data_IF_704127193550
#
_entry.id   IF_704127193550
#
_cell.length_a   1.000
_cell.length_b   1.000
_cell.length_c   1.000
_cell.angle_alpha   90.00
_cell.angle_beta   90.00
_cell.angle_gamma   90.00
#
_symmetry.space_group_name_H-M   'P 1'
#
loop_
_entity.id
_entity.type
_entity.pdbx_description
1 polymer ?
#
# COMPACT_ATOMS: atom_id res chain seq x y z
N UNK A 1 11.54 6.30 22.43
CA UNK A 1 10.60 4.74 21.93
C UNK A 1 11.76 4.30 21.28
N UNK A 2 12.66 4.46 20.65
CA UNK A 2 13.62 3.41 19.99
C UNK A 2 14.97 3.18 20.18
N UNK A 3 15.39 4.34 21.48
CA UNK A 3 16.32 3.55 22.17
C UNK A 3 17.72 4.64 21.54
N UNK A 4 17.83 4.45 20.45
CA UNK A 4 19.19 5.25 19.32
C UNK A 4 19.07 5.57 17.94
N UNK A 5 19.34 6.56 17.28
CA UNK A 5 19.09 6.42 15.66
C UNK A 5 19.66 5.02 15.02
N UNK A 6 20.25 4.75 15.35
CA UNK A 6 20.94 3.64 15.05
C UNK A 6 20.05 2.36 14.63
N UNK A 7 18.79 2.49 15.61
CA UNK A 7 18.05 1.05 15.33
C UNK A 7 16.69 1.66 14.79
N UNK A 8 16.90 2.68 13.99
CA UNK A 8 15.39 3.25 12.70
C UNK A 8 16.56 2.46 11.85
N UNK A 9 17.72 2.64 11.41
CA UNK A 9 18.44 1.64 10.19
C UNK A 9 17.78 0.39 9.68
N UNK A 10 17.59 0.09 8.44
CA UNK A 10 16.83 -1.05 7.88
C UNK A 10 15.35 -1.37 8.50
N UNK A 11 14.49 -0.01 9.19
CA UNK A 11 12.92 -0.36 9.29
C UNK A 11 12.29 -0.64 8.28
N UNK A 12 11.12 -1.41 8.21
CA UNK A 12 10.38 -1.29 7.09
C UNK A 12 9.24 0.00 6.97
N UNK A 13 8.76 1.04 5.62
CA UNK A 13 7.86 1.43 5.37
C UNK A 13 6.41 1.46 6.29
N UNK A 14 6.33 -0.29 6.75
CA UNK A 14 4.83 -0.44 7.01
C UNK A 14 4.92 -0.22 8.65
N UNK A 15 6.27 -0.84 8.87
CA UNK A 15 5.93 -0.18 10.75
C UNK A 15 6.02 0.73 10.63
N UNK A 16 6.92 1.81 10.35
CA UNK A 16 6.70 3.24 10.41
C UNK A 16 5.02 4.10 10.21
N UNK A 17 4.72 3.34 8.83
CA UNK A 17 3.32 3.59 9.13
C UNK A 17 2.25 3.59 9.93
N UNK A 18 2.23 2.22 10.54
CA UNK A 18 1.30 1.43 11.23
C UNK A 18 1.39 2.21 12.71
N UNK A 19 3.06 2.49 12.88
CA UNK A 19 3.61 3.91 14.23
C UNK A 19 3.32 5.08 14.10
N UNK A 20 3.13 5.02 12.94
CA UNK A 20 2.78 7.02 13.28
C UNK A 20 1.52 7.12 12.96
N UNK A 21 0.75 6.19 12.21
CA UNK A 21 -0.84 6.94 11.54
C UNK A 21 -1.75 5.98 12.56
N UNK A 22 -1.48 4.76 13.31
CA UNK A 22 -2.65 3.96 13.68
C UNK A 22 -3.12 3.70 12.32
N UNK A 23 -2.94 3.31 11.20
CA UNK A 23 -3.79 2.72 10.17
C UNK A 23 -3.19 1.57 9.88
N UNK A 24 -4.00 0.89 9.12
CA UNK A 24 -3.54 -0.51 8.69
C UNK A 24 -3.02 -0.41 7.37
N UNK A 25 -1.47 -1.00 7.35
CA UNK A 25 -0.67 -1.09 6.31
C UNK A 25 -0.92 -2.56 5.48
N UNK A 26 -0.93 -2.60 4.46
CA UNK A 26 -1.02 -3.42 3.19
C UNK A 26 0.50 -3.33 2.18
N UNK A 27 0.72 -4.51 2.12
CA UNK A 27 2.05 -4.41 1.20
C UNK A 27 1.98 -5.72 0.20
N UNK A 28 2.03 -4.91 -1.27
CA UNK A 28 1.98 -5.69 -2.86
C UNK A 28 3.24 -5.53 -3.24
N UNK A 29 3.72 -7.18 -3.56
CA UNK A 29 4.80 -7.40 -4.49
C UNK A 29 4.59 -7.04 -5.95
N UNK A 30 5.65 -6.61 -6.20
CA UNK A 30 5.20 -5.85 -7.43
C UNK A 30 5.70 -6.74 -8.75
N UNK A 31 6.69 -8.19 -8.31
CA UNK A 31 6.42 -8.61 -9.36
C UNK A 31 5.60 -10.30 -9.54
N UNK A 32 4.59 -9.80 -8.86
CA UNK A 32 3.45 -10.39 -8.91
C UNK A 32 2.18 -9.89 -8.81
N UNK A 33 2.27 -8.77 -9.84
CA UNK A 33 1.10 -7.65 -9.36
C UNK A 33 -0.19 -7.85 -9.21
N UNK A 34 -1.42 -7.39 -8.37
CA UNK A 34 -2.91 -8.05 -8.56
C UNK A 34 -3.36 -6.74 -9.96
N UNK A 35 -4.39 -8.09 -11.48
CA UNK A 35 -4.38 -7.39 -12.23
C UNK A 35 -5.52 -5.79 -12.07
N UNK A 36 -6.02 -5.72 -10.87
CA UNK A 36 -6.46 -4.21 -10.92
C UNK A 36 -5.50 -3.48 -9.50
N UNK A 37 -4.45 -3.43 -9.46
CA UNK A 37 -3.24 -3.12 -8.60
C UNK A 37 -3.82 -1.43 -8.66
N UNK A 38 -3.64 -1.12 -10.00
CA UNK A 38 -3.28 0.31 -10.58
C UNK A 38 -4.69 0.84 -10.10
N UNK A 39 -5.92 0.20 -10.36
CA UNK A 39 -7.08 0.88 -9.62
C UNK A 39 -7.35 1.23 -8.06
N UNK A 40 -6.73 0.20 -7.26
CA UNK A 40 -6.19 -0.06 -5.73
C UNK A 40 -5.46 1.05 -5.07
N UNK A 41 -4.36 1.64 -6.12
CA UNK A 41 -3.67 2.82 -5.87
C UNK A 41 -4.42 3.95 -5.75
N UNK A 42 -5.31 4.37 -6.96
CA UNK A 42 -6.58 5.25 -7.49
C UNK A 42 -7.11 5.41 -6.14
N UNK A 43 -7.67 4.43 -5.56
CA UNK A 43 -8.94 4.34 -4.74
C UNK A 43 -7.96 4.51 -3.34
N UNK A 44 -7.05 4.15 -3.30
CA UNK A 44 -5.53 4.47 -1.94
C UNK A 44 -6.09 5.88 -1.92
N UNK A 45 -5.70 6.80 -2.72
CA UNK A 45 -5.07 8.06 -3.31
C UNK A 45 -6.37 8.88 -2.81
N UNK A 46 -7.48 8.71 -3.70
CA UNK A 46 -8.38 9.27 -3.33
C UNK A 46 -8.72 9.13 -2.02
N UNK A 47 -8.45 8.07 -0.95
CA UNK A 47 -9.00 8.12 0.15
C UNK A 47 -7.95 8.60 0.96
N UNK A 48 -7.03 9.30 0.98
CA UNK A 48 -6.04 9.76 1.32
C UNK A 48 -4.67 8.86 2.08
N UNK A 49 -5.17 7.69 1.83
CA UNK A 49 -4.13 6.74 2.06
C UNK A 49 -2.53 7.04 1.87
N UNK A 50 -1.49 6.61 2.92
CA UNK A 50 -0.33 6.83 2.49
C UNK A 50 0.39 5.84 1.36
N UNK A 51 1.20 6.37 0.68
CA UNK A 51 1.71 5.04 -0.11
C UNK A 51 3.04 5.53 -0.15
N UNK A 52 4.16 3.54 -0.23
CA UNK A 52 5.23 4.15 -0.03
C UNK A 52 6.06 2.85 -1.34
N UNK A 53 7.10 3.12 -1.85
CA UNK A 53 8.01 2.05 -2.54
C UNK A 53 8.71 2.11 -2.53
N UNK A 54 9.48 0.51 -2.77
CA UNK A 54 10.91 0.57 -2.83
C UNK A 54 11.69 -0.70 -3.69
N UNK A 55 12.54 -0.35 -4.14
CA UNK A 55 13.63 -1.56 -5.21
C UNK A 55 14.48 -2.58 -4.12
N UNK A 56 14.11 -3.59 -4.36
CA UNK A 56 14.89 -4.75 -3.30
C UNK A 56 16.32 -4.29 -3.72
N UNK A 57 17.30 -4.53 -2.99
CA UNK A 57 18.85 -4.76 -3.64
C UNK A 57 18.87 -6.53 -3.51
N UNK A 58 19.79 -6.62 -4.26
CA UNK A 58 20.80 -8.36 -4.58
C UNK A 58 21.54 -8.22 -3.30
N UNK A 59 22.27 -7.56 -2.98
CA UNK A 59 23.28 -7.31 -2.16
C UNK A 59 23.69 -5.99 -1.15
N UNK A 60 24.07 -6.25 -0.36
CA UNK A 60 24.56 -4.91 0.64
C UNK A 60 25.26 -4.54 0.03
N UNK A 61 26.12 -4.47 -0.75
CA UNK A 61 26.55 -2.80 -1.33
C UNK A 61 26.05 -2.25 -2.45
N UNK A 62 24.66 -3.21 -2.76
CA UNK A 62 23.59 -2.50 -3.41
C UNK A 62 22.85 -1.21 -2.93
N UNK A 63 23.19 -1.33 -1.21
CA UNK A 63 21.91 -0.12 -0.58
C UNK A 63 22.28 0.58 -0.79
N UNK A 64 21.47 2.20 -0.97
CA UNK A 64 21.10 3.56 -1.69
C UNK A 64 22.58 3.34 -3.30
N UNK A 65 22.21 1.98 -4.10
CA UNK A 65 23.30 2.02 -5.42
C UNK A 65 22.03 3.10 -6.18
N UNK A 66 22.81 3.64 -7.11
CA UNK A 66 21.90 4.67 -8.09
C UNK A 66 22.32 3.92 -9.52
N UNK A 67 20.98 3.88 -9.86
CA UNK A 67 20.53 2.84 -11.39
C UNK A 67 20.93 3.59 -12.79
N UNK A 68 21.40 3.45 -13.74
CA UNK A 68 21.51 4.35 -15.08
C UNK A 68 20.20 4.78 -15.27
N UNK A 69 19.09 4.86 -14.62
CA UNK A 69 17.87 5.71 -15.28
C UNK A 69 17.65 6.51 -13.72
N UNK A 70 18.57 6.95 -12.83
CA UNK A 70 18.60 7.27 -11.49
C UNK A 70 17.39 7.11 -10.39
N UNK A 71 17.40 5.69 -10.89
CA UNK A 71 16.67 5.34 -9.17
C UNK A 71 17.45 4.50 -8.13
N UNK A 72 17.43 4.57 -6.99
CA UNK A 72 17.79 4.24 -6.07
C UNK A 72 17.34 3.08 -5.47
N UNK A 73 18.23 1.90 -5.40
CA UNK A 73 18.19 0.41 -4.50
C UNK A 73 18.49 0.90 -3.03
N UNK A 74 17.30 -0.12 -2.63
CA UNK A 74 17.04 -0.27 -1.02
C UNK A 74 16.79 0.67 -0.33
N UNK A 75 16.14 1.99 -1.40
CA UNK A 75 15.83 3.36 -0.50
C UNK A 75 13.77 3.38 -0.89
N UNK A 76 13.32 4.12 0.31
CA UNK A 76 11.99 4.14 0.24
C UNK A 76 11.53 5.44 -0.87
N UNK A 77 10.66 5.48 -1.55
CA UNK A 77 9.86 6.27 -2.17
C UNK A 77 8.66 6.55 -1.31
N UNK A 78 7.96 7.56 -1.99
CA UNK A 78 6.69 7.88 -1.89
C UNK A 78 5.86 7.80 -2.88
N UNK A 79 4.46 6.97 -3.02
CA UNK A 79 3.74 7.68 -4.23
C UNK A 79 2.38 8.40 -3.94
N UNK A 80 2.86 9.38 -4.96
CA UNK A 80 2.04 10.83 -5.15
C UNK A 80 0.73 10.83 -5.78
N UNK A 81 0.70 10.24 -6.64
CA UNK A 81 -0.42 10.35 -7.61
C UNK A 81 -0.53 9.02 -8.67
N UNK A 82 -1.84 9.07 -8.76
CA UNK A 82 -2.10 7.70 -10.14
C UNK A 82 -2.82 8.20 -11.15
N UNK A 83 -2.59 8.52 -12.41
CA UNK A 83 -3.63 9.00 -13.18
C UNK A 83 -3.77 8.21 -14.41
N UNK A 84 -4.50 8.75 -15.74
CA UNK A 84 -4.32 7.84 -17.03
C UNK A 84 -4.95 9.51 -18.02
N UNK A 85 -3.86 8.83 -18.43
CA UNK A 85 -3.77 10.34 -19.69
C UNK A 85 -4.26 9.37 -21.22
N UNK A 86 -4.49 9.75 -22.72
CA UNK A 86 -4.93 9.69 -23.76
C UNK A 86 -3.41 9.72 -24.17
N UNK A 87 -2.67 8.75 -24.51
CA UNK A 87 -1.48 9.48 -25.02
C UNK A 87 -1.50 8.05 -26.72
N UNK A 88 -1.21 8.67 -27.93
CA UNK A 88 -1.70 8.15 -29.26
C UNK A 88 -2.65 7.07 -29.17
N UNK A 89 -3.89 7.60 -29.12
CA UNK A 89 -5.10 7.12 -29.14
C UNK A 89 -5.02 5.50 -27.71
N UNK A 90 -4.18 5.49 -27.01
CA UNK A 90 -4.38 4.32 -26.13
C UNK A 90 -4.30 5.14 -24.94
N UNK A 91 -5.34 4.91 -24.05
CA UNK A 91 -5.23 5.33 -22.35
C UNK A 91 -4.15 4.52 -21.78
N UNK A 92 -3.04 5.88 -21.72
CA UNK A 92 -1.64 5.24 -20.28
C UNK A 92 -1.89 5.66 -19.02
N UNK A 93 -1.57 4.65 -18.58
CA UNK A 93 -1.34 5.10 -16.67
C UNK A 93 -0.59 5.09 -16.45
N UNK A 94 -0.11 6.13 -15.89
CA UNK A 94 0.64 7.18 -14.82
C UNK A 94 0.80 7.13 -13.39
N UNK A 95 2.00 6.41 -13.06
CA UNK A 95 2.35 6.97 -11.62
C UNK A 95 3.28 7.41 -11.04
N UNK A 96 3.21 8.72 -9.85
CA UNK A 96 3.84 9.80 -9.48
C UNK A 96 4.41 9.34 -8.27
N UNK A 97 5.48 9.48 -8.52
CA UNK A 97 6.74 9.06 -7.64
C UNK A 97 7.53 10.31 -6.87
N UNK A 98 8.05 10.46 -5.82
CA UNK A 98 8.92 11.40 -5.10
C UNK A 98 10.20 10.58 -4.47
N UNK A 99 10.87 11.28 -4.59
CA UNK A 99 12.30 10.76 -4.02
C UNK A 99 12.33 11.90 -2.64
N UNK A 100 12.40 11.12 -1.47
CA UNK A 100 12.36 12.20 -0.07
C UNK A 100 13.76 12.68 -0.06
N UNK A 101 14.55 12.57 -1.00
CA UNK A 101 16.34 13.41 -1.01
C UNK A 101 15.56 15.27 -1.57
N UNK A 102 14.25 14.74 -2.12
CA UNK A 102 14.26 16.12 -3.01
C UNK A 102 14.89 15.98 -3.95
N UNK A 103 15.31 15.06 -4.88
CA UNK A 103 16.71 15.64 -6.15
C UNK A 103 16.73 14.01 -6.35
N UNK A 104 17.39 13.82 -7.36
CA UNK A 104 17.69 12.66 -8.56
C UNK A 104 16.82 11.94 -8.71
N UNK A 105 15.81 11.94 -10.00
CA UNK A 105 14.67 11.87 -10.71
C UNK A 105 15.30 11.43 -11.75
N UNK A 106 13.92 10.55 -11.93
CA UNK A 106 13.85 9.46 -13.57
C UNK A 106 13.99 10.50 -14.49
N UNK A 107 14.56 9.42 -15.72
CA UNK A 107 15.23 10.06 -16.67
C UNK A 107 14.61 9.30 -17.74
N UNK A 108 13.45 8.34 -17.66
CA UNK A 108 12.96 7.68 -18.39
C UNK A 108 11.54 8.53 -19.61
N UNK A 109 10.56 7.37 -20.01
CA UNK A 109 9.53 8.25 -20.16
C UNK A 109 8.87 8.63 -18.90
N UNK A 110 8.23 9.72 -19.17
CA UNK A 110 7.19 10.66 -18.66
C UNK A 110 8.16 11.34 -17.71
N UNK A 111 9.51 11.32 -17.29
CA UNK A 111 10.16 12.02 -16.91
C UNK A 111 9.92 13.58 -17.22
N UNK A 112 10.59 14.91 -16.42
CA UNK A 112 9.83 16.44 -16.39
C UNK A 112 10.30 16.55 -17.91
N UNK A 113 11.48 16.27 -18.63
CA UNK A 113 11.95 16.59 -19.64
C UNK A 113 11.63 16.03 -20.97
N UNK A 114 10.51 14.95 -20.49
CA UNK A 114 10.15 13.54 -21.41
C UNK A 114 9.01 14.43 -22.72
N UNK A 115 9.76 14.36 -23.98
CA UNK A 115 8.79 14.60 -24.95
C UNK A 115 7.89 13.93 -25.11
N UNK A 116 7.17 13.00 -24.14
CA UNK A 116 5.81 12.18 -24.17
C UNK A 116 4.83 13.71 -24.10
N UNK A 117 5.40 14.65 -22.84
CA UNK A 117 3.90 15.16 -22.62
C UNK A 117 4.09 15.96 -23.92
N UNK A 118 4.63 16.38 -24.58
CA UNK A 118 3.89 17.11 -26.05
C UNK A 118 3.05 16.53 -26.78
N UNK A 119 2.67 15.22 -26.59
CA UNK A 119 1.75 14.09 -27.45
C UNK A 119 0.35 14.07 -26.32
N UNK A 120 -0.18 14.72 -25.65
CA UNK A 120 -1.06 14.71 -24.63
C UNK A 120 -1.87 16.28 -24.75
N UNK A 121 -2.98 16.06 -24.37
CA UNK A 121 -3.80 17.29 -24.29
C UNK A 121 -2.80 18.25 -23.26
N UNK A 122 -3.35 19.49 -24.27
CA UNK A 122 -2.79 20.67 -22.79
C UNK A 122 -2.83 20.58 -21.50
N UNK A 123 -4.43 20.12 -21.36
CA UNK A 123 -4.84 20.34 -20.23
C UNK A 123 -4.46 18.87 -19.11
N UNK A 124 -4.23 17.94 -20.06
CA UNK A 124 -3.68 17.07 -18.85
C UNK A 124 -2.30 17.28 -18.57
N UNK A 125 -1.57 17.98 -19.31
CA UNK A 125 -0.05 18.44 -19.64
C UNK A 125 -0.29 19.34 -18.29
N UNK A 126 -0.70 20.28 -17.65
CA UNK A 126 -0.98 21.27 -17.11
C UNK A 126 -1.72 20.78 -15.87
N UNK A 127 -2.36 20.14 -15.88
CA UNK A 127 -2.79 18.96 -14.20
C UNK A 127 -1.59 17.83 -14.34
N UNK A 128 -0.85 17.17 -15.11
CA UNK A 128 0.27 16.55 -14.60
C UNK A 128 1.91 16.78 -14.61
N UNK A 129 1.84 17.88 -15.91
CA UNK A 129 3.08 18.32 -15.88
C UNK A 129 3.70 19.64 -15.43
N UNK A 130 4.30 18.76 -14.19
CA UNK A 130 5.21 19.82 -13.29
C UNK A 130 7.01 19.43 -13.30
N UNK A 131 7.99 21.02 -13.90
CA UNK A 131 8.74 20.65 -14.11
C UNK A 131 9.44 21.56 -13.12
N UNK A 132 10.13 20.47 -11.98
CA UNK A 132 10.65 21.04 -10.88
C UNK A 132 11.77 19.92 -9.97
N UNK A 133 12.85 20.05 -9.89
CA UNK A 133 13.87 19.32 -9.51
C UNK A 133 13.71 19.65 -7.49
N UNK A 134 12.46 18.77 -7.12
CA UNK A 134 11.80 18.05 -6.06
C UNK A 134 12.16 17.06 -5.54
N UNK A 135 12.29 16.06 -6.33
CA UNK A 135 12.68 14.42 -6.46
C UNK A 135 11.34 14.14 -6.92
N UNK A 136 10.10 14.87 -7.28
CA UNK A 136 9.55 14.01 -7.92
C UNK A 136 8.88 14.00 -9.77
N UNK A 137 8.61 12.90 -9.68
CA UNK A 137 8.68 12.54 -10.89
C UNK A 137 7.20 11.47 -11.77
N UNK A 138 6.93 11.98 -12.95
CA UNK A 138 6.35 10.74 -13.44
C UNK A 138 6.49 9.21 -13.94
N UNK A 139 6.00 8.30 -14.52
CA UNK A 139 6.77 7.31 -14.77
C UNK A 139 4.99 6.40 -15.37
N UNK A 140 5.30 5.43 -16.32
CA UNK A 140 4.48 4.78 -16.58
C UNK A 140 4.20 3.72 -15.76
N UNK A 141 3.00 3.16 -15.25
CA UNK A 141 2.68 1.99 -14.50
C UNK A 141 3.46 0.81 -14.60
N UNK A 142 3.70 0.24 -16.38
CA UNK A 142 4.54 -0.43 -16.70
C UNK A 142 6.30 -0.62 -16.47
N UNK A 143 6.57 0.74 -16.51
CA UNK A 143 8.13 0.91 -15.68
C UNK A 143 7.99 0.93 -14.75
N UNK A 144 7.02 1.37 -13.33
CA UNK A 144 6.36 1.23 -12.18
C UNK A 144 6.95 -0.38 -11.76
N UNK A 145 6.67 -1.16 -12.32
CA UNK A 145 6.43 -2.67 -12.27
C UNK A 145 7.62 -3.07 -12.44
N UNK A 146 8.41 -2.35 -13.63
CA UNK A 146 9.68 -3.44 -14.00
C UNK A 146 10.76 -2.78 -12.88
N UNK A 147 10.95 -1.90 -12.57
CA UNK A 147 11.92 -1.25 -11.68
C UNK A 147 11.56 -1.48 -9.95
N UNK A 148 10.10 -1.05 -9.75
CA UNK A 148 10.09 -1.49 -8.42
C UNK A 148 9.84 -2.96 -7.22
N UNK A 149 9.84 -2.80 -6.80
CA UNK A 149 9.58 -4.74 -5.88
C UNK A 149 8.61 -4.95 -5.07
N UNK A 150 8.27 -3.44 -4.41
CA UNK A 150 7.08 -3.76 -3.25
C UNK A 150 6.67 -2.16 -3.07
N UNK A 151 5.35 -2.81 -3.23
CA UNK A 151 4.39 -1.33 -2.76
C UNK A 151 3.70 -1.80 -1.18
N UNK A 152 3.84 -0.20 -0.81
CA UNK A 152 2.88 -0.61 0.51
C UNK A 152 2.23 0.69 0.68
N UNK A 153 0.78 -0.06 1.25
CA UNK A 153 0.00 1.28 1.16
C UNK A 153 -0.73 1.27 2.28
N UNK A 154 -0.73 2.11 3.42
CA UNK A 154 -1.45 2.66 4.61
C UNK A 154 -2.72 3.23 4.75
N UNK A 155 -3.77 2.84 4.89
CA UNK A 155 -5.41 3.30 4.89
C UNK A 155 -5.22 3.54 6.37
N UNK A 156 -5.58 4.92 6.28
CA UNK A 156 -5.60 5.74 7.27
C UNK A 156 -6.98 5.74 8.31
N UNK A 157 -6.97 5.64 9.43
CA UNK A 157 -8.18 5.57 10.30
C UNK A 157 -8.93 6.83 9.92
N UNK A 158 -10.11 6.84 10.35
CA UNK A 158 -10.96 8.14 10.12
C UNK A 158 -10.87 9.55 10.59
N UNK A 159 -10.07 9.29 12.05
CA UNK A 159 -9.32 10.01 13.20
C UNK A 159 -8.32 10.80 12.39
N UNK A 160 -7.23 10.26 11.28
CA UNK A 160 -6.12 10.67 11.27
C UNK A 160 -6.29 11.48 9.92
N UNK A 161 -7.06 12.11 9.50
CA UNK A 161 -7.37 12.57 7.98
C UNK A 161 -8.89 14.01 8.54
N UNK A 162 -8.13 15.03 8.77
CA UNK A 162 -8.89 16.21 8.99
C UNK A 162 -9.50 17.13 8.00
N UNK A 163 -9.25 16.78 6.93
CA UNK A 163 -9.63 17.37 5.34
C UNK A 163 -10.62 16.39 4.89
N UNK A 164 -12.09 17.30 4.70
CA UNK A 164 -13.38 16.64 4.12
C UNK A 164 -12.96 16.87 2.75
N UNK A 165 -12.12 17.15 2.33
CA UNK A 165 -12.17 17.07 0.78
C UNK A 165 -11.69 15.54 0.03
N UNK A 166 -10.75 14.36 1.18
CA UNK A 166 -11.01 13.20 0.75
C UNK A 166 -11.62 12.11 1.46
N UNK A 167 -11.98 10.98 0.78
CA UNK A 167 -13.24 10.23 1.21
C UNK A 167 -12.81 9.46 2.30
N UNK A 168 -13.18 9.29 3.43
CA UNK A 168 -12.79 8.82 4.54
C UNK A 168 -13.16 6.98 4.89
N UNK A 169 -12.54 6.46 5.26
CA UNK A 169 -12.66 4.77 5.46
C UNK A 169 -13.61 4.72 6.74
N UNK A 170 -14.72 4.13 6.90
CA UNK A 170 -15.13 3.31 7.58
C UNK A 170 -14.47 1.91 8.64
N UNK A 171 -14.15 2.96 9.90
CA UNK A 171 -13.71 1.99 11.07
C UNK A 171 -14.43 1.11 11.68
N UNK A 172 -14.34 -0.47 11.57
CA UNK A 172 -14.66 -0.90 12.67
C UNK A 172 -13.93 -1.77 13.51
N UNK A 173 -13.88 -1.68 15.01
CA UNK A 173 -12.42 -2.39 15.79
C UNK A 173 -13.15 -3.10 16.91
N UNK A 174 -12.79 -4.70 16.45
CA UNK A 174 -13.35 -5.66 17.17
C UNK A 174 -11.70 -6.48 17.79
N UNK A 175 -11.89 -6.12 19.68
CA UNK A 175 -11.35 -7.20 20.51
C UNK A 175 -11.36 -8.99 20.51
N UNK A 176 -10.38 -9.61 20.66
CA UNK A 176 -10.72 -11.16 20.74
C UNK A 176 -9.66 -11.68 21.81
N UNK A 177 -9.89 -12.77 22.06
CA UNK A 177 -9.32 -13.80 22.60
C UNK A 177 -8.73 -15.33 22.17
N UNK A 178 -7.49 -15.71 21.82
CA UNK A 178 -7.63 -17.58 21.59
C UNK A 178 -7.19 -18.06 23.16
N UNK A 179 -7.76 -19.03 23.56
CA UNK A 179 -7.26 -19.26 24.91
C UNK A 179 -7.83 -21.23 24.94
N UNK A 180 -6.67 -21.96 25.33
CA UNK A 180 -6.61 -23.13 24.96
C UNK A 180 -8.24 -24.09 25.85
N UNK A 181 -8.54 -25.01 25.16
CA UNK A 181 -9.03 -25.58 26.03
C UNK A 181 -10.72 -25.03 25.43
N UNK A 182 -10.48 -24.00 25.01
CA UNK A 182 -11.83 -23.07 24.95
C UNK A 182 -11.59 -22.29 23.07
N UNK A 183 -11.36 -20.98 22.86
CA UNK A 183 -11.49 -20.35 21.96
C UNK A 183 -10.35 -20.84 20.86
N UNK A 184 -9.47 -21.40 21.42
CA UNK A 184 -8.31 -21.54 20.41
C UNK A 184 -8.39 -22.51 19.73
N UNK A 185 -8.92 -22.41 18.75
CA UNK A 185 -9.81 -23.27 17.60
C UNK A 185 -8.43 -24.25 16.26
N UNK A 186 -7.57 -23.41 15.98
CA UNK A 186 -6.70 -23.15 15.36
C UNK A 186 -7.19 -22.97 13.82
N UNK A 187 -6.24 -23.37 12.77
CA UNK A 187 -7.02 -23.14 11.68
C UNK A 187 -7.77 -23.58 10.34
N UNK A 188 -8.25 -23.74 9.34
CA UNK A 188 -9.03 -24.69 8.89
C UNK A 188 -8.76 -26.07 8.51
N UNK A 189 -7.28 -26.32 8.81
CA UNK A 189 -6.84 -27.80 9.28
C UNK A 189 -6.87 -28.22 9.75
N UNK A 190 -7.89 -27.97 10.91
CA UNK A 190 -8.10 -28.31 12.00
C UNK A 190 -9.73 -28.69 12.19
N UNK A 191 -10.20 -28.95 11.43
CA UNK A 191 -11.85 -28.95 11.39
C UNK A 191 -12.40 -29.06 12.49
N UNK A 192 -12.00 -29.79 13.47
CA UNK A 192 -12.68 -30.53 14.63
C UNK A 192 -12.65 -29.08 15.95
N UNK A 193 -12.26 -28.15 15.51
CA UNK A 193 -12.13 -26.91 16.66
C UNK A 193 -12.12 -25.77 16.03
N UNK A 194 -11.96 -25.77 14.73
CA UNK A 194 -11.62 -24.51 14.15
C UNK A 194 -13.20 -23.78 14.36
N UNK A 195 -14.13 -24.12 14.04
CA UNK A 195 -15.38 -23.39 14.46
C UNK A 195 -15.25 -22.91 16.13
N UNK A 196 -14.45 -23.02 16.91
CA UNK A 196 -14.43 -22.40 18.15
C UNK A 196 -13.81 -21.52 18.15
N UNK A 197 -12.80 -20.79 17.46
CA UNK A 197 -12.61 -19.36 17.09
C UNK A 197 -13.89 -18.49 16.99
N UNK A 198 -13.56 -17.18 17.56
CA UNK A 198 -14.30 -15.99 17.60
C UNK A 198 -14.83 -15.74 16.48
N UNK A 199 -16.16 -15.53 16.04
CA UNK A 199 -16.46 -15.02 14.73
C UNK A 199 -17.12 -13.87 14.59
N UNK A 200 -16.86 -13.49 13.71
CA UNK A 200 -17.44 -11.63 13.28
C UNK A 200 -18.25 -11.40 12.13
N UNK A 201 -19.09 -10.62 12.20
CA UNK A 201 -20.29 -10.46 11.22
C UNK A 201 -19.81 -9.27 10.41
N UNK A 202 -19.30 -9.02 9.27
CA UNK A 202 -19.25 -7.84 8.56
C UNK A 202 -20.53 -7.78 7.40
N UNK A 203 -21.26 -6.52 7.14
CA UNK A 203 -22.41 -6.07 6.46
C UNK A 203 -21.43 -5.16 5.29
N UNK A 204 -22.02 -5.50 4.28
CA UNK A 204 -21.74 -4.75 3.08
C UNK A 204 -23.01 -4.26 2.71
N UNK A 205 -22.83 -2.59 2.46
CA UNK A 205 -24.92 -2.01 2.26
C UNK A 205 -24.37 -0.96 1.03
N UNK A 206 -23.43 -0.72 0.93
CA UNK A 206 -22.89 0.30 -0.18
C UNK A 206 -21.99 0.16 -0.72
N UNK A 207 -22.37 0.06 -2.27
CA UNK A 207 -21.25 -0.25 -3.53
C UNK A 207 -20.41 0.71 -3.57
N UNK A 208 -18.68 0.76 -3.86
CA UNK A 208 -17.75 1.95 -3.61
C UNK A 208 -17.27 1.62 -4.81
N UNK A 209 -17.31 1.17 -6.02
CA UNK A 209 -17.12 0.94 -7.37
C UNK A 209 -17.10 1.78 -7.85
N UNK A 210 -16.92 2.29 -9.15
CA UNK A 210 -16.98 3.16 -9.93
C UNK A 210 -17.53 2.42 -11.20
N UNK A 211 -18.99 3.04 -11.26
CA UNK A 211 -20.35 2.44 -11.92
C UNK A 211 -19.78 1.83 -13.49
N UNK A 212 -18.81 2.67 -14.33
CA UNK A 212 -17.83 2.29 -15.51
C UNK A 212 -16.70 1.29 -15.21
N UNK A 213 -16.29 0.85 -14.42
CA UNK A 213 -15.07 -0.29 -14.23
C UNK A 213 -16.12 -1.68 -14.93
N UNK A 214 -16.96 -1.61 -14.94
CA UNK A 214 -17.86 -3.00 -14.70
C UNK A 214 -17.74 -3.92 -13.75
N UNK A 215 -17.52 -3.71 -12.83
CA UNK A 215 -17.29 -4.49 -11.27
C UNK A 215 -18.06 -3.96 -10.48
N UNK A 216 -19.62 -4.09 -9.51
CA UNK A 216 -19.93 -3.75 -8.69
C UNK A 216 -19.96 -4.51 -7.19
N UNK A 217 -19.03 -3.61 -6.30
CA UNK A 217 -18.72 -4.37 -5.16
C UNK A 217 -18.60 -3.11 -4.34
N UNK A 218 -18.24 -3.95 -2.93
CA UNK A 218 -17.88 -3.09 -1.74
C UNK A 218 -16.57 -3.30 -1.19
N UNK A 219 -15.65 -2.45 -1.17
CA UNK A 219 -14.33 -2.82 -0.88
C UNK A 219 -13.95 -2.68 0.37
N UNK A 220 -13.57 -3.88 1.60
CA UNK A 220 -13.37 -3.39 2.50
C UNK A 220 -12.01 -4.37 3.21
N UNK A 221 -11.17 -3.67 3.93
CA UNK A 221 -10.03 -4.01 4.54
C UNK A 221 -10.04 -4.62 5.74
N UNK A 222 -9.07 -5.58 6.17
CA UNK A 222 -9.81 -6.79 7.30
C UNK A 222 -7.63 -6.61 7.81
N UNK A 223 -7.54 -5.74 9.03
CA UNK A 223 -5.85 -5.97 9.93
C UNK A 223 -6.81 -6.64 10.94
N UNK A 224 -5.84 -7.81 11.14
CA UNK A 224 -5.70 -8.65 12.29
C UNK A 224 -4.29 -8.91 12.89
N UNK A 225 -4.11 -8.26 14.30
CA UNK A 225 -2.54 -7.89 15.17
C UNK A 225 -3.42 -8.75 15.91
N UNK A 226 -2.11 -8.85 16.22
CA UNK A 226 -1.85 -9.82 18.15
C UNK A 226 -1.30 -8.56 18.80
N UNK A 227 -1.36 -8.07 19.76
CA UNK A 227 -1.21 -7.91 21.27
C UNK A 227 0.10 -8.07 22.16
N UNK A 228 1.01 -7.14 22.02
CA UNK A 228 2.50 -7.70 23.18
C UNK A 228 2.96 -8.68 22.84
N UNK A 229 3.18 -9.46 21.98
CA UNK A 229 4.22 -10.39 21.16
C UNK A 229 5.53 -9.75 21.58
N UNK A 230 5.86 -8.48 21.12
CA UNK A 230 7.27 -8.20 21.54
C UNK A 230 7.76 -7.91 23.12
N UNK A 231 7.08 -8.07 23.96
CA UNK A 231 7.11 -8.20 25.67
C UNK A 231 6.93 -9.29 26.17
N UNK A 232 6.80 -10.38 25.60
CA UNK A 232 6.68 -11.92 25.16
C UNK A 232 7.73 -12.93 24.75
N UNK A 233 8.39 -11.69 23.64
CA UNK A 233 10.11 -12.11 23.22
C UNK A 233 10.92 -12.74 24.26
N UNK A 234 11.00 -11.58 25.84
CA UNK A 234 11.99 -11.69 26.89
C UNK A 234 11.73 -13.42 27.03
N UNK A 235 10.35 -13.46 27.04
CA UNK A 235 9.91 -15.04 27.87
C UNK A 235 10.32 -16.31 26.60
N UNK A 236 10.71 -15.87 25.46
CA UNK A 236 11.19 -16.86 24.78
C UNK A 236 10.34 -17.14 23.52
N UNK A 237 9.00 -16.29 24.09
CA UNK A 237 8.00 -16.72 22.65
C UNK A 237 7.77 -15.35 21.31
N UNK A 238 7.66 -16.10 20.25
CA UNK A 238 7.70 -15.20 19.31
C UNK A 238 6.16 -14.81 18.78
N UNK A 239 5.63 -14.17 17.69
CA UNK A 239 5.12 -14.20 17.12
C UNK A 239 4.09 -15.75 16.61
N UNK A 240 2.67 -15.79 16.84
CA UNK A 240 2.30 -16.73 16.40
C UNK A 240 2.01 -16.46 14.79
N UNK A 241 1.97 -17.61 14.22
CA UNK A 241 1.28 -17.78 13.00
C UNK A 241 -0.06 -17.58 12.82
N UNK A 242 -0.98 -16.51 12.30
CA UNK A 242 -2.19 -16.08 12.22
C UNK A 242 -3.01 -15.42 10.90
N UNK A 243 -3.91 -15.59 10.78
CA UNK A 243 -4.74 -15.46 10.13
C UNK A 243 -6.24 -15.20 10.22
N UNK A 244 -7.08 -15.44 9.39
CA UNK A 244 -8.63 -15.27 9.29
C UNK A 244 -8.86 -15.70 8.19
N UNK A 245 -10.34 -16.22 8.12
CA UNK A 245 -11.35 -16.96 6.81
C UNK A 245 -12.61 -15.86 6.50
N UNK A 246 -13.13 -15.66 5.58
CA UNK A 246 -13.92 -14.99 5.34
C UNK A 246 -15.27 -16.16 4.92
N UNK A 247 -15.80 -16.30 5.32
CA UNK A 247 -17.40 -16.87 4.39
C UNK A 247 -18.39 -15.85 4.05
N UNK A 248 -19.18 -16.13 3.24
CA UNK A 248 -20.54 -15.46 2.90
C UNK A 248 -21.49 -16.11 3.21
N UNK A 249 -22.52 -15.52 4.30
CA UNK A 249 -23.41 -15.80 5.17
C UNK A 249 -24.87 -16.26 3.85
N UNK A 250 -25.27 -17.83 3.34
CA UNK A 250 -26.08 -17.81 2.94
C UNK A 250 -27.91 -17.58 3.44
N UNK A 251 -28.30 -16.33 2.84
CA UNK A 251 -29.47 -16.32 4.02
C UNK A 251 -30.25 -17.40 2.84
N UNK A 252 -31.04 -18.17 3.45
CA UNK A 252 -31.96 -19.63 3.27
C UNK A 252 -33.23 -19.08 3.54
#
# INVERSE_FOLDING_TARGET
MNGCYEALSGGSTTEGFEDFTGGIAEAHDLSEPDPHLFHIIQKAQNRGSLMGCSIDITSSSDSEAVTSQKLVKGHAYSVTGADQVEYRGNMEKLIRIRNPWGQVEWTGAWSDDSTQWRQISDEDRDRLSHRSEDGEFWMSFNDFLRHYSRLEICNLTPDALSDDSVSKWALSKFDGSWRRGSTAGGCRNFPNTFWTNPQFVIRLDEEDDDPDDGENGCSFVVGLIQKNRRRMRKMGEDMQTMGFAIYEKLIR
#
